data_IF_743220455728
#
_entry.id   IF_743220455728
#
_cell.length_a   1.000
_cell.length_b   1.000
_cell.length_c   1.000
_cell.angle_alpha   90.00
_cell.angle_beta   90.00
_cell.angle_gamma   90.00
#
_symmetry.space_group_name_H-M   'P 1'
#
loop_
_entity.id
_entity.type
_entity.pdbx_description
1 polymer ?
#
# COMPACT_ATOMS: atom_id res chain seq x y z
N UNK A 1 -1.96 -30.75 -5.34
CA UNK A 1 -2.40 -29.46 -5.12
C UNK A 1 -0.50 -28.68 -5.21
N UNK A 2 -0.49 -27.48 -6.04
CA UNK A 2 0.33 -26.49 -6.32
C UNK A 2 0.48 -26.13 -5.30
N UNK A 3 1.73 -25.63 -4.39
CA UNK A 3 1.65 -24.65 -3.27
C UNK A 3 2.14 -23.35 -4.23
N UNK A 4 1.67 -22.45 -3.61
CA UNK A 4 1.59 -20.69 -3.83
C UNK A 4 3.34 -20.45 -3.84
N UNK A 5 4.06 -20.84 -3.38
CA UNK A 5 5.57 -20.86 -3.09
C UNK A 5 6.48 -21.40 -4.73
N UNK A 6 5.67 -22.07 -5.20
CA UNK A 6 6.26 -23.26 -6.89
C UNK A 6 6.06 -22.01 -7.67
N UNK A 7 4.55 -21.26 -7.46
CA UNK A 7 3.96 -20.29 -8.66
C UNK A 7 4.91 -18.65 -8.28
N UNK A 8 5.46 -18.18 -7.16
CA UNK A 8 6.32 -17.12 -7.58
C UNK A 8 7.23 -16.93 -8.32
N UNK A 9 7.42 -15.80 -8.63
CA UNK A 9 8.13 -15.54 -10.04
C UNK A 9 9.72 -15.88 -9.64
N UNK A 10 10.50 -16.51 -10.39
CA UNK A 10 11.81 -16.72 -9.94
C UNK A 10 11.45 -18.13 -9.03
N UNK A 11 10.74 -18.85 -8.88
CA UNK A 11 10.67 -19.99 -8.05
C UNK A 11 11.62 -21.07 -8.70
N UNK A 12 12.21 -21.99 -8.45
CA UNK A 12 13.07 -23.15 -8.93
C UNK A 12 11.96 -24.25 -8.49
N UNK A 13 11.54 -24.60 -9.66
CA UNK A 13 10.44 -26.03 -9.53
C UNK A 13 11.38 -27.11 -9.17
N UNK A 14 11.40 -27.88 -8.12
CA UNK A 14 12.04 -29.19 -8.16
C UNK A 14 11.86 -30.20 -8.79
N UNK A 15 10.41 -30.27 -8.56
CA UNK A 15 9.57 -31.96 -9.12
C UNK A 15 9.05 -31.91 -10.49
N UNK A 16 9.12 -32.66 -11.08
CA UNK A 16 8.77 -33.05 -12.79
C UNK A 16 7.13 -33.12 -12.62
N UNK A 17 6.55 -33.28 -11.50
CA UNK A 17 5.09 -33.80 -11.28
C UNK A 17 4.46 -32.38 -11.47
N UNK A 18 5.28 -31.51 -10.49
CA UNK A 18 4.58 -30.50 -10.14
C UNK A 18 4.26 -29.09 -11.82
N UNK A 19 5.66 -29.37 -12.20
CA UNK A 19 6.22 -28.97 -13.54
C UNK A 19 5.02 -28.98 -14.71
N UNK A 20 4.55 -30.61 -14.67
CA UNK A 20 3.28 -30.79 -15.16
C UNK A 20 2.19 -30.46 -14.90
N UNK A 21 1.58 -30.34 -13.74
CA UNK A 21 0.38 -29.53 -13.18
C UNK A 21 0.39 -28.23 -14.00
N UNK A 22 1.79 -27.61 -13.87
CA UNK A 22 1.41 -26.05 -13.71
C UNK A 22 1.19 -25.92 -15.37
N UNK A 23 1.54 -26.80 -16.50
CA UNK A 23 1.74 -26.55 -17.79
C UNK A 23 0.00 -27.24 -18.21
N UNK A 24 -0.57 -28.38 -17.14
CA UNK A 24 -1.83 -28.55 -17.67
C UNK A 24 -2.57 -27.39 -16.80
N UNK A 25 -2.60 -26.63 -15.84
CA UNK A 25 -3.23 -25.86 -15.38
C UNK A 25 -3.26 -24.38 -16.59
N UNK A 26 -2.17 -23.98 -17.27
CA UNK A 26 -2.25 -23.28 -18.21
C UNK A 26 -2.66 -23.16 -19.43
N UNK A 27 -2.25 -24.70 -19.97
CA UNK A 27 -3.09 -24.79 -21.22
C UNK A 27 -5.00 -25.07 -20.92
N UNK A 28 -5.14 -25.48 -19.98
CA UNK A 28 -6.68 -25.54 -19.74
C UNK A 28 -7.49 -24.12 -19.78
N UNK A 29 -6.84 -23.22 -19.45
CA UNK A 29 -7.25 -21.95 -18.93
C UNK A 29 -6.54 -20.92 -20.06
N UNK A 30 -6.01 -21.66 -21.01
CA UNK A 30 -5.40 -20.28 -22.32
C UNK A 30 -4.13 -19.23 -22.03
N UNK A 31 -3.25 -19.96 -20.92
CA UNK A 31 -2.35 -18.90 -20.44
C UNK A 31 -1.14 -19.17 -20.47
N UNK A 32 -0.65 -18.18 -21.34
CA UNK A 32 0.88 -18.58 -21.10
C UNK A 32 1.43 -18.55 -19.97
N UNK A 33 1.49 -17.93 -18.78
CA UNK A 33 1.92 -17.88 -17.91
C UNK A 33 1.25 -17.57 -16.65
N UNK A 34 1.38 -17.66 -15.08
CA UNK A 34 0.41 -17.60 -13.94
C UNK A 34 1.96 -17.67 -13.49
N UNK A 35 1.84 -15.82 -12.22
CA UNK A 35 2.58 -16.24 -11.29
C UNK A 35 2.15 -15.43 -10.17
N UNK A 36 2.63 -15.89 -8.75
CA UNK A 36 2.54 -15.06 -7.53
C UNK A 36 3.67 -14.27 -7.03
N UNK A 37 3.15 -13.02 -6.31
CA UNK A 37 4.30 -13.00 -5.33
C UNK A 37 4.43 -12.34 -4.19
N UNK A 38 4.64 -13.28 -2.85
CA UNK A 38 4.50 -12.46 -1.55
C UNK A 38 4.09 -10.74 -1.80
N UNK A 39 3.05 -10.56 -1.17
CA UNK A 39 2.68 -9.08 -0.56
C UNK A 39 2.64 -9.16 1.14
N UNK A 40 2.68 -7.38 1.16
CA UNK A 40 2.56 -7.43 2.73
C UNK A 40 1.38 -6.69 2.84
N UNK A 41 0.97 -8.07 3.86
CA UNK A 41 -0.29 -8.43 4.51
C UNK A 41 0.28 -9.29 5.66
N UNK A 42 -0.81 -10.25 5.30
CA UNK A 42 -0.27 -11.54 6.66
C UNK A 42 0.21 -12.16 6.00
N UNK A 43 0.40 -13.24 7.08
CA UNK A 43 1.81 -14.45 6.62
C UNK A 43 0.69 -15.22 5.68
N UNK A 44 1.36 -16.01 4.28
CA UNK A 44 0.74 -16.51 3.27
C UNK A 44 0.10 -15.51 2.30
N UNK A 45 0.11 -14.00 2.55
CA UNK A 45 -0.59 -13.51 1.39
C UNK A 45 0.21 -12.99 0.33
N UNK A 46 -0.68 -13.54 -0.51
CA UNK A 46 -0.13 -13.53 -2.46
C UNK A 46 -0.59 -12.40 -2.93
N UNK A 47 -0.35 -11.53 -4.20
CA UNK A 47 -0.58 -11.34 -5.23
C UNK A 47 -0.38 -11.99 -6.58
N UNK A 48 -1.40 -12.27 -7.56
CA UNK A 48 -1.10 -13.04 -8.91
C UNK A 48 -0.91 -11.82 -10.06
N UNK A 49 -0.45 -12.72 -11.18
CA UNK A 49 -0.63 -11.90 -12.79
C UNK A 49 -0.17 -13.31 -13.53
N UNK A 50 -1.41 -13.12 -14.30
CA UNK A 50 -1.67 -13.58 -15.42
C UNK A 50 -1.18 -13.40 -16.67
N UNK A 51 -0.82 -14.05 -17.92
CA UNK A 51 -0.87 -13.76 -19.23
C UNK A 51 -1.58 -14.85 -19.98
N UNK A 52 -2.52 -13.96 -21.15
CA UNK A 52 -3.60 -15.28 -21.46
C UNK A 52 -2.98 -15.10 -23.25
N UNK A 53 -2.74 -16.21 -23.71
CA UNK A 53 -2.49 -16.39 -24.81
C UNK A 53 -2.46 -15.88 -26.24
N UNK A 54 -3.84 -14.75 -25.51
CA UNK A 54 -4.93 -13.88 -26.95
C UNK A 54 -3.70 -12.31 -26.70
N UNK A 55 -3.02 -12.72 -25.36
CA UNK A 55 -1.69 -11.57 -25.01
C UNK A 55 -2.12 -10.55 -24.23
N UNK A 56 -3.45 -10.83 -23.67
CA UNK A 56 -3.87 -9.87 -22.72
C UNK A 56 -2.84 -9.90 -21.29
N UNK A 57 -2.64 -9.30 -20.00
CA UNK A 57 -2.50 -9.18 -18.68
C UNK A 57 -3.17 -8.66 -18.09
N UNK A 58 -3.79 -9.30 -16.47
CA UNK A 58 -4.34 -9.42 -15.59
C UNK A 58 -3.16 -8.97 -14.26
N UNK A 59 -3.14 -8.56 -13.40
CA UNK A 59 -2.81 -8.17 -12.12
C UNK A 59 -3.99 -8.32 -11.19
N UNK A 60 -3.13 -8.91 -10.11
CA UNK A 60 -4.87 -8.56 -9.10
C UNK A 60 -3.78 -8.76 -7.44
N UNK A 61 -4.46 -7.54 -7.01
CA UNK A 61 -3.23 -7.43 -5.61
C UNK A 61 -3.36 -8.09 -4.75
N UNK A 62 -4.93 -8.75 -4.13
CA UNK A 62 -5.13 -9.29 -3.09
C UNK A 62 -5.08 -7.93 -2.12
N UNK A 63 -5.10 -8.28 -0.59
CA UNK A 63 -4.94 -7.23 0.38
C UNK A 63 -3.38 -6.73 0.47
N UNK A 64 -2.83 -5.36 0.14
CA UNK A 64 -1.34 -4.85 0.21
C UNK A 64 -1.29 -4.09 0.74
N UNK A 65 -0.09 -3.97 1.58
CA UNK A 65 0.64 -2.36 1.40
C UNK A 65 1.40 -2.39 0.11
N UNK A 66 1.92 -0.96 -0.56
CA UNK A 66 2.60 -0.89 -1.85
C UNK A 66 3.81 -1.75 -1.62
N UNK A 67 4.00 -2.53 -2.90
CA UNK A 67 4.83 -3.57 -2.83
C UNK A 67 5.42 -3.80 -4.18
N UNK A 68 6.61 -3.69 -4.32
CA UNK A 68 7.83 -3.31 -5.33
C UNK A 68 7.36 -4.81 -6.14
N UNK A 69 8.03 -5.68 -5.61
CA UNK A 69 7.50 -7.62 -5.97
C UNK A 69 6.08 -7.83 -6.95
N UNK A 70 5.05 -6.68 -6.29
CA UNK A 70 3.94 -6.97 -7.15
C UNK A 70 4.08 -6.06 -8.25
N UNK A 71 4.79 -4.72 -7.86
CA UNK A 71 5.19 -4.02 -9.43
C UNK A 71 5.87 -5.01 -10.86
N UNK A 72 6.93 -5.59 -10.26
CA UNK A 72 7.03 -6.16 -11.26
C UNK A 72 6.59 -7.53 -11.83
N UNK A 73 5.94 -8.52 -10.86
CA UNK A 73 5.26 -9.38 -11.58
C UNK A 73 4.16 -8.77 -12.34
N UNK A 74 3.63 -7.84 -12.18
CA UNK A 74 1.94 -7.17 -13.03
C UNK A 74 3.09 -6.25 -14.09
N UNK A 75 4.16 -6.03 -14.42
CA UNK A 75 4.68 -4.87 -15.21
C UNK A 75 3.88 -5.20 -16.71
N UNK A 76 3.14 -4.23 -17.30
CA UNK A 76 2.86 -4.01 -18.36
C UNK A 76 1.56 -4.80 -18.63
N UNK A 77 0.67 -4.88 -17.38
CA UNK A 77 -0.70 -5.24 -17.30
C UNK A 77 -1.74 -4.85 -18.04
N UNK A 78 -2.58 -5.40 -18.38
CA UNK A 78 -3.56 -4.28 -19.48
C UNK A 78 -4.40 -4.20 -18.48
N UNK A 79 -4.99 -4.89 -16.93
CA UNK A 79 -5.87 -5.04 -16.14
C UNK A 79 -5.31 -4.77 -14.90
N UNK A 80 -4.68 -3.83 -14.13
CA UNK A 80 -4.47 -4.09 -12.69
C UNK A 80 -6.03 -3.70 -11.83
N UNK A 81 -6.22 -5.17 -11.23
CA UNK A 81 -6.88 -4.52 -10.05
C UNK A 81 -6.48 -4.75 -8.57
N UNK A 82 -6.54 -3.08 -8.37
CA UNK A 82 -5.66 -3.01 -6.73
C UNK A 82 -6.54 -2.88 -5.73
N UNK A 83 -6.33 -3.04 -4.19
CA UNK A 83 -7.07 -2.78 -3.31
C UNK A 83 -6.41 -1.34 -3.04
N UNK A 84 -7.74 -0.53 -2.08
CA UNK A 84 -7.48 0.94 -2.10
C UNK A 84 -8.61 0.82 -0.98
N UNK A 85 -8.18 0.21 0.40
CA UNK A 85 -8.89 0.09 1.08
C UNK A 85 -8.72 1.16 2.32
N UNK A 86 -8.05 2.02 2.27
CA UNK A 86 -8.17 3.53 2.98
C UNK A 86 -8.03 4.34 2.05
N UNK A 87 -8.60 5.87 2.81
CA UNK A 87 -8.34 6.96 2.25
C UNK A 87 -6.85 7.38 2.49
N UNK A 88 -6.72 8.48 1.79
CA UNK A 88 -5.90 9.19 1.59
C UNK A 88 -5.52 10.44 3.16
N UNK A 89 -4.86 10.41 3.63
CA UNK A 89 -4.62 11.18 4.54
C UNK A 89 -4.80 10.10 5.95
N UNK A 90 -4.56 9.08 5.67
CA UNK A 90 -5.08 7.32 6.82
C UNK A 90 -4.00 6.66 6.56
N UNK A 91 -2.63 7.34 5.82
CA UNK A 91 -1.12 6.88 5.70
C UNK A 91 -0.81 5.48 6.81
N UNK A 92 -1.05 6.17 7.77
CA UNK A 92 -0.34 5.46 9.16
C UNK A 92 -1.22 4.49 10.03
N UNK A 93 -2.74 4.89 9.47
CA UNK A 93 -3.54 3.07 9.75
C UNK A 93 -3.76 2.76 8.67
N UNK A 94 -3.35 2.96 7.23
CA UNK A 94 -2.77 1.89 6.39
C UNK A 94 -1.77 0.84 6.61
N UNK A 95 -0.64 1.15 6.92
CA UNK A 95 0.43 1.08 7.12
C UNK A 95 -0.04 -0.17 8.75
N UNK A 96 -0.58 0.48 9.77
CA UNK A 96 -0.77 -0.57 10.67
C UNK A 96 -1.86 -1.78 10.59
N UNK A 97 -2.88 -1.46 9.49
CA UNK A 97 -3.63 -2.63 8.91
C UNK A 97 -2.81 -3.35 8.22
N UNK A 98 -2.26 -2.56 7.54
CA UNK A 98 -1.29 -3.63 6.15
C UNK A 98 -2.09 -3.81 4.91
N UNK A 99 -2.48 -2.15 4.73
CA UNK A 99 -3.58 -1.90 3.47
C UNK A 99 -3.01 -0.63 2.31
N UNK A 100 -3.41 -0.71 1.36
CA UNK A 100 -2.93 0.31 0.64
C UNK A 100 -4.06 1.81 0.47
N UNK A 101 -3.61 2.69 0.82
CA UNK A 101 -4.26 4.39 0.61
C UNK A 101 -5.10 4.29 -0.96
N UNK A 102 -5.76 5.13 -1.62
CA UNK A 102 -6.47 5.26 -2.99
C UNK A 102 -4.91 5.28 -3.98
N UNK A 103 -4.54 6.96 -3.42
CA UNK A 103 -3.10 7.23 -4.27
C UNK A 103 -2.13 6.24 -4.47
N UNK A 104 -1.55 5.71 -3.37
CA UNK A 104 -0.84 4.26 -3.14
C UNK A 104 -1.28 3.31 -3.78
N UNK A 105 -2.53 2.98 -4.22
CA UNK A 105 -2.76 1.77 -4.90
C UNK A 105 -2.81 2.42 -6.27
N UNK A 106 -3.20 3.49 -7.19
CA UNK A 106 -2.92 4.51 -8.15
C UNK A 106 -1.30 4.35 -8.51
N UNK A 107 -0.24 4.54 -7.64
CA UNK A 107 1.03 4.70 -7.72
C UNK A 107 1.51 3.56 -7.94
N UNK A 108 0.84 2.42 -7.02
CA UNK A 108 1.45 1.12 -7.80
C UNK A 108 1.10 0.66 -9.37
N UNK A 109 -0.19 1.06 -9.85
CA UNK A 109 -0.24 0.57 -11.13
C UNK A 109 0.50 1.36 -12.43
N UNK A 110 0.89 3.13 -12.29
CA UNK A 110 1.53 3.71 -12.42
C UNK A 110 2.56 3.22 -13.09
N UNK A 111 3.23 2.62 -11.67
CA UNK A 111 5.23 2.42 -11.60
C UNK A 111 5.00 0.87 -12.16
N UNK A 112 3.03 -0.12 -12.37
CA UNK A 112 3.91 -1.15 -12.86
C UNK A 112 3.28 -0.74 -14.59
N UNK A 113 2.88 0.12 -15.11
CA UNK A 113 2.94 0.51 -16.11
C UNK A 113 1.60 -0.18 -16.76
N UNK A 114 0.33 -0.25 -16.46
CA UNK A 114 -0.66 -0.82 -16.69
C UNK A 114 -1.64 0.05 -17.47
N UNK A 115 -2.16 -0.75 -18.47
CA UNK A 115 -2.90 -0.01 -19.34
C UNK A 115 -3.90 0.75 -18.70
N UNK A 116 -4.78 -0.11 -17.68
CA UNK A 116 -5.85 0.33 -17.04
C UNK A 116 -6.03 -0.23 -15.83
N UNK A 117 -6.29 0.79 -14.19
CA UNK A 117 -6.27 0.37 -13.02
C UNK A 117 -7.51 0.27 -12.47
N UNK A 118 -8.08 -0.59 -11.94
CA UNK A 118 -9.33 -0.83 -11.14
C UNK A 118 -9.22 -0.91 -9.43
N UNK A 119 -9.69 0.69 -9.14
CA UNK A 119 -9.52 0.06 -7.66
C UNK A 119 -10.54 -0.57 -7.04
N UNK A 120 -10.80 -1.73 -6.18
CA UNK A 120 -11.48 -2.37 -5.35
C UNK A 120 -11.01 -2.48 -3.41
N UNK A 121 -12.15 -3.57 -3.41
CA UNK A 121 -11.74 -3.71 -1.85
C UNK A 121 -12.02 -2.22 -1.18
N UNK A 122 -12.89 -1.54 -1.10
CA UNK A 122 -13.27 -0.25 -0.60
C UNK A 122 -13.40 -0.50 0.79
N UNK A 123 -13.09 -0.10 2.01
CA UNK A 123 -13.60 -0.17 2.96
C UNK A 123 -15.29 0.40 3.37
N UNK A 124 -16.17 -0.40 3.64
CA UNK A 124 -17.54 0.01 3.38
C UNK A 124 -17.65 0.43 5.40
N UNK A 125 -16.74 0.64 5.84
CA UNK A 125 -16.77 1.50 7.25
C UNK A 125 -16.27 2.87 7.19
N UNK A 126 -15.63 3.15 5.91
CA UNK A 126 -14.49 4.66 5.85
C UNK A 126 -15.27 4.86 4.96
N UNK A 127 -15.99 4.56 3.93
CA UNK A 127 -16.22 5.31 2.07
C UNK A 127 -17.29 4.12 1.27
N UNK A 128 -18.64 4.09 0.78
CA UNK A 128 -19.10 4.10 -0.32
C UNK A 128 -18.23 3.54 -1.34
N UNK A 129 -17.80 5.31 -1.93
CA UNK A 129 -16.39 5.72 -3.20
C UNK A 129 -15.36 6.11 -2.68
N UNK A 130 -14.06 6.09 -3.29
CA UNK A 130 -12.94 7.09 -2.92
C UNK A 130 -13.17 8.89 -3.11
N UNK A 131 -12.80 9.30 -2.55
CA UNK A 131 -12.09 10.38 -2.32
C UNK A 131 -11.50 10.57 -3.51
N UNK A 132 -11.69 11.81 -4.70
CA UNK A 132 -10.75 11.55 -5.69
C UNK A 132 -10.21 12.79 -5.76
N UNK A 133 -9.03 12.19 -5.92
CA UNK A 133 -7.68 13.05 -6.62
C UNK A 133 -7.22 13.66 -7.59
N UNK A 134 -6.20 14.06 -7.81
CA UNK A 134 -5.68 14.37 -9.04
C UNK A 134 -5.21 13.12 -9.69
N UNK A 135 -4.86 12.30 -9.21
CA UNK A 135 -4.29 11.18 -9.18
C UNK A 135 -5.17 9.82 -10.32
N UNK A 136 -6.92 10.46 -10.18
CA UNK A 136 -7.79 10.19 -11.01
C UNK A 136 -7.21 10.46 -12.88
N UNK A 137 -6.49 10.27 -13.05
CA UNK A 137 -6.70 10.26 -15.02
C UNK A 137 -7.43 9.14 -15.65
N UNK A 138 -7.44 8.97 -16.60
CA UNK A 138 -8.16 8.39 -17.33
C UNK A 138 -7.76 7.20 -17.99
N UNK A 139 -6.64 6.92 -16.82
CA UNK A 139 -6.84 5.13 -16.84
C UNK A 139 -7.24 4.40 -15.40
N UNK A 140 -7.68 5.62 -14.46
CA UNK A 140 -8.22 4.88 -12.85
C UNK A 140 -9.89 4.86 -13.37
N UNK A 141 -10.65 3.35 -12.54
CA UNK A 141 -11.47 3.27 -12.79
C UNK A 141 -11.45 2.59 -11.27
N UNK A 142 -13.48 3.09 -10.75
CA UNK A 142 -13.28 1.77 -9.34
C UNK A 142 -14.50 1.15 -9.66
N UNK A 143 -14.79 0.07 -9.04
CA UNK A 143 -15.04 -0.99 -9.24
C UNK A 143 -16.83 -1.16 -8.26
N UNK A 144 -17.56 -1.77 -8.52
CA UNK A 144 -18.82 -1.84 -8.04
C UNK A 144 -19.42 -3.12 -7.78
N UNK A 145 -20.08 -3.53 -6.85
CA UNK A 145 -20.88 -4.99 -7.21
C UNK A 145 -21.35 -5.19 -7.89
N UNK A 146 -21.27 -6.37 -8.67
CA UNK A 146 -22.08 -6.56 -9.79
C UNK A 146 -21.13 -5.91 -10.79
N UNK A 147 -20.78 -5.01 -11.39
CA UNK A 147 -19.97 -4.33 -12.22
C UNK A 147 -19.51 -5.47 -13.63
N UNK A 148 -20.19 -5.29 -14.44
CA UNK A 148 -19.38 -5.87 -15.53
C UNK A 148 -18.50 -5.45 -17.04
N UNK A 149 -17.50 -5.38 -17.07
CA UNK A 149 -16.83 -4.91 -18.18
C UNK A 149 -16.04 -5.58 -19.11
N UNK A 150 -16.03 -5.00 -20.54
CA UNK A 150 -15.21 -5.54 -21.34
C UNK A 150 -13.57 -4.68 -21.10
N UNK A 151 -12.96 -5.45 -21.85
CA UNK A 151 -11.75 -4.07 -21.58
C UNK A 151 -11.72 -2.99 -22.90
N UNK A 152 -12.57 -2.79 -23.87
CA UNK A 152 -13.11 -2.09 -24.86
C UNK A 152 -13.72 -0.71 -24.12
N UNK A 153 -14.16 -1.17 -23.26
CA UNK A 153 -14.59 -0.11 -22.10
C UNK A 153 -14.14 0.61 -21.22
N UNK A 154 -12.97 0.28 -20.96
CA UNK A 154 -12.62 0.60 -19.81
C UNK A 154 -11.97 2.36 -20.05
N UNK A 155 -12.00 2.58 -21.22
CA UNK A 155 -12.34 4.72 -21.23
C UNK A 155 -12.98 5.41 -20.93
N UNK A 156 -14.47 4.55 -20.69
CA UNK A 156 -15.73 4.88 -20.76
C UNK A 156 -16.12 5.11 -18.77
N UNK A 157 -15.24 4.18 -17.59
CA UNK A 157 -15.67 4.65 -16.65
C UNK A 157 -15.05 6.07 -15.94
N UNK A 158 -13.36 6.38 -16.46
CA UNK A 158 -13.44 7.88 -16.30
C UNK A 158 -14.37 8.92 -16.47
N UNK A 159 -15.13 8.93 -17.66
CA UNK A 159 -15.97 9.61 -17.78
C UNK A 159 -17.48 9.61 -17.25
N UNK A 160 -17.73 8.52 -16.12
CA UNK A 160 -18.71 8.64 -15.47
C UNK A 160 -18.43 8.63 -14.10
N UNK A 161 -17.18 9.36 -14.18
CA UNK A 161 -16.65 10.18 -12.63
C UNK A 161 -17.57 11.35 -11.98
N UNK A 162 -17.97 12.22 -12.97
CA UNK A 162 -18.71 13.33 -12.73
C UNK A 162 -20.22 13.34 -11.74
N UNK A 163 -20.76 11.91 -13.07
CA UNK A 163 -22.40 11.37 -12.26
C UNK A 163 -22.07 9.96 -11.09
N UNK A 164 -20.61 9.72 -11.13
CA UNK A 164 -20.72 9.44 -9.86
C UNK A 164 -20.25 10.03 -8.59
N UNK A 165 -19.89 10.94 -8.44
CA UNK A 165 -20.04 12.08 -7.67
C UNK A 165 -21.26 13.33 -7.87
N UNK A 166 -22.17 13.00 -8.42
CA UNK A 166 -23.56 13.62 -8.61
C UNK A 166 -24.26 12.57 -7.69
N UNK A 167 -24.23 11.35 -8.18
CA UNK A 167 -25.02 10.11 -6.95
C UNK A 167 -24.83 10.27 -5.63
N UNK A 168 -23.42 10.78 -5.70
CA UNK A 168 -22.95 10.13 -3.86
C UNK A 168 -22.44 11.70 -3.39
N UNK A 169 -22.86 12.66 -4.27
CA UNK A 169 -22.76 13.97 -3.48
C UNK A 169 -22.95 14.12 -2.05
N UNK A 170 -24.16 13.81 -1.05
CA UNK A 170 -24.47 13.53 0.46
C UNK A 170 -23.17 12.83 0.72
N UNK A 171 -22.72 11.31 0.35
CA UNK A 171 -21.73 10.96 1.03
C UNK A 171 -20.00 10.87 0.63
N UNK A 172 -19.52 11.50 -0.19
CA UNK A 172 -18.61 12.52 -0.62
C UNK A 172 -18.39 13.85 0.68
N UNK A 173 -19.40 14.41 1.01
CA UNK A 173 -19.46 15.59 1.61
C UNK A 173 -18.78 15.03 3.22
N UNK A 174 -19.98 14.27 3.40
CA UNK A 174 -19.78 13.73 4.93
C UNK A 174 -18.11 13.43 4.76
N UNK A 175 -17.68 12.59 3.89
CA UNK A 175 -16.46 11.67 4.05
C UNK A 175 -15.35 12.83 4.08
N UNK A 176 -15.23 14.42 3.30
CA UNK A 176 -14.69 15.46 2.93
C UNK A 176 -14.42 15.92 5.03
N UNK A 177 -15.80 15.88 5.22
CA UNK A 177 -15.69 16.46 7.05
C UNK A 177 -15.50 15.64 7.68
N UNK A 178 -14.71 14.51 7.44
CA UNK A 178 -14.48 13.31 8.55
C UNK A 178 -12.87 13.75 8.30
N UNK A 179 -12.56 13.99 6.90
CA UNK A 179 -11.27 13.90 6.65
C UNK A 179 -10.72 15.53 7.24
N UNK A 180 -11.49 16.32 7.11
CA UNK A 180 -10.96 18.01 7.76
C UNK A 180 -10.78 17.66 9.37
N UNK A 181 -11.77 16.88 10.00
CA UNK A 181 -11.73 16.92 11.29
C UNK A 181 -10.54 15.87 11.78
N UNK A 182 -9.84 14.58 11.28
CA UNK A 182 -9.02 14.09 11.06
C UNK A 182 -7.67 15.03 10.87
N UNK A 183 -7.62 15.42 10.25
CA UNK A 183 -6.54 16.55 10.11
C UNK A 183 -6.57 17.55 10.70
N UNK A 184 -7.66 18.13 11.47
CA UNK A 184 -7.54 18.92 12.49
C UNK A 184 -7.05 18.63 13.45
N UNK A 185 -7.36 17.45 13.76
CA UNK A 185 -7.12 16.74 14.98
C UNK A 185 -5.23 16.56 14.95
N UNK A 186 -5.06 16.13 13.74
CA UNK A 186 -3.56 15.75 13.86
C UNK A 186 -2.61 16.91 13.62
N UNK A 187 -3.58 18.05 13.42
CA UNK A 187 -2.76 19.06 13.50
C UNK A 187 -1.97 20.26 14.95
N UNK A 188 -3.24 19.91 15.48
CA UNK A 188 -2.83 19.98 17.82
C UNK A 188 -2.36 18.76 18.22
N UNK A 189 -2.12 17.84 17.72
CA UNK A 189 -1.39 16.96 18.40
C UNK A 189 -0.27 16.78 18.12
N UNK A 190 0.07 17.24 17.08
CA UNK A 190 1.65 17.66 16.36
C UNK A 190 1.90 19.03 16.81
N UNK A 191 1.11 19.67 17.12
CA UNK A 191 1.02 21.32 17.76
C UNK A 191 1.62 21.02 19.30
N UNK A 192 0.96 20.17 19.80
CA UNK A 192 1.41 19.54 21.39
C UNK A 192 2.90 18.54 21.74
N UNK A 193 2.81 18.24 20.57
CA UNK A 193 4.37 17.42 20.91
C UNK A 193 5.21 18.36 20.52
N UNK A 194 5.66 19.02 19.40
CA UNK A 194 6.75 20.42 19.46
C UNK A 194 6.53 21.11 20.53
N UNK A 195 5.31 21.67 20.86
CA UNK A 195 5.59 22.57 22.17
C UNK A 195 5.98 21.97 23.64
N UNK A 196 5.75 20.34 23.45
CA UNK A 196 6.48 19.85 24.83
C UNK A 196 8.13 19.36 24.39
N UNK A 197 8.62 19.34 23.10
CA UNK A 197 9.95 19.34 22.24
C UNK A 197 10.87 20.71 22.62
N UNK A 198 9.88 21.57 22.07
CA UNK A 198 10.39 23.27 22.28
C UNK A 198 10.77 23.97 24.10
N UNK A 199 9.79 23.21 25.33
CA UNK A 199 10.17 23.12 26.62
C UNK A 199 11.39 22.87 26.96
N UNK A 200 11.58 21.59 26.25
CA UNK A 200 12.64 20.65 26.82
C UNK A 200 14.02 20.98 26.12
N UNK A 201 13.84 22.09 25.20
CA UNK A 201 15.21 22.95 24.49
C UNK A 201 15.37 23.75 25.46
N UNK A 202 14.43 24.82 26.09
CA UNK A 202 14.65 25.44 26.60
C UNK A 202 14.85 25.13 28.02
N UNK A 203 14.54 24.26 28.58
CA UNK A 203 14.59 23.93 30.20
C UNK A 203 16.51 23.48 30.21
N UNK A 204 16.93 23.67 28.87
CA UNK A 204 18.66 23.01 28.74
C UNK A 204 19.24 24.32 29.01
N UNK A 205 19.21 25.30 28.66
CA UNK A 205 20.10 26.50 28.57
C UNK A 205 19.98 27.37 29.84
N UNK A 206 19.40 27.44 30.73
CA UNK A 206 19.23 27.84 31.73
C UNK A 206 20.49 27.43 33.38
N UNK A 207 21.88 26.97 32.93
CA UNK A 207 22.62 26.77 33.80
C UNK A 207 24.24 26.76 33.83
N UNK A 208 24.92 28.14 33.67
CA UNK A 208 26.01 28.13 33.74
C UNK A 208 26.52 29.53 34.48
N UNK A 209 27.59 29.74 35.43
CA UNK A 209 27.97 30.90 36.65
C UNK A 209 27.51 30.11 37.60
N UNK A 210 28.17 30.38 38.78
CA UNK A 210 29.91 30.50 38.95
C UNK A 210 30.16 29.49 40.24
N UNK A 211 31.37 29.18 40.11
CA UNK A 211 32.70 29.12 41.42
C UNK A 211 33.97 28.14 40.72
N UNK A 212 34.97 28.78 40.66
CA UNK A 212 36.19 28.49 40.99
C UNK A 212 36.31 28.12 42.48
N UNK A 213 37.33 27.16 42.80
CA UNK A 213 38.47 27.02 42.70
C UNK A 213 39.30 26.02 43.97
N UNK A 214 39.29 25.11 43.67
CA UNK A 214 41.47 24.83 44.57
C UNK A 214 41.44 23.26 44.55
N UNK A 215 42.08 22.82 43.72
CA UNK A 215 43.12 21.36 44.36
C UNK A 215 44.24 21.50 45.74
N UNK A 216 44.74 20.97 45.68
CA UNK A 216 45.32 19.66 45.32
C UNK A 216 45.50 18.36 45.93
N UNK A 217 45.89 16.99 45.44
CA UNK A 217 46.83 16.38 45.86
C UNK A 217 46.32 14.22 46.21
N UNK A 218 46.36 13.60 45.07
CA UNK A 218 47.15 12.68 45.63
C UNK A 218 47.03 11.15 46.76
N UNK A 219 46.80 10.05 46.45
CA UNK A 219 47.54 9.27 45.81
C UNK A 219 47.02 7.85 44.76
N UNK A 220 47.26 7.07 44.45
CA UNK A 220 47.54 5.99 43.49
C UNK A 220 47.40 4.73 44.74
N UNK A 221 46.35 3.37 43.97
CA UNK A 221 47.14 2.52 43.90
C UNK A 221 46.15 1.19 43.35
N UNK A 222 46.94 0.21 42.78
CA UNK A 222 46.12 -1.12 41.94
C UNK A 222 45.68 -2.18 42.78
N UNK A 223 45.13 -2.99 42.39
CA UNK A 223 44.57 -4.60 42.41
C UNK A 223 43.57 -5.04 42.45
N UNK A 224 42.63 -5.93 41.73
CA UNK A 224 43.20 -7.64 41.60
C UNK A 224 42.32 -7.96 43.18
N UNK A 225 41.78 -8.87 42.86
CA UNK A 225 41.42 -10.37 42.52
C UNK A 225 40.30 -11.25 42.60
N UNK A 226 39.59 -11.99 41.89
CA UNK A 226 38.71 -13.06 41.88
C UNK A 226 37.43 -13.02 43.20
N UNK A 227 36.83 -13.87 43.28
CA UNK A 227 36.72 -15.09 42.67
C UNK A 227 35.24 -15.06 42.16
#
# INVERSE_FOLDING_TARGET
LIPNTDLCAGAEIPKQRVKSFIQALLRKNDLDNFQTCTVHHCKNSFACSFTHTSGWKLAFSGDTMPCNAFVQTGKDATLLIHEATLEDGMEEEAVDKKHSTTSQAIGIGMRMNAEFIMLNHFSQRYAKIPLFSEDFDDRVGISFDHMRMRFEDFKILPRLIPALKTLFAEDIGEMEERRERRELRNLRGSSSEASSEQKMADEGRGAKRDQEEAAPRSVETKRLKTV
#
